data_IF_773411282113
#
_entry.id   IF_773411282113
#
_cell.length_a   1.000
_cell.length_b   1.000
_cell.length_c   1.000
_cell.angle_alpha   90.00
_cell.angle_beta   90.00
_cell.angle_gamma   90.00
#
_symmetry.space_group_name_H-M   'P 1'
#
loop_
_entity.id
_entity.type
_entity.pdbx_description
1 polymer ?
#
# COMPACT_ATOMS: atom_id res chain seq x y z
N UNK A 1 -7.49 -52.92 -41.42
CA UNK A 1 -6.56 -53.27 -40.17
C UNK A 1 -5.69 -52.10 -40.22
N UNK A 2 -5.51 -50.87 -39.93
CA UNK A 2 -4.85 -49.94 -38.82
C UNK A 2 -5.55 -49.00 -38.67
N UNK A 3 -5.62 -48.74 -37.38
CA UNK A 3 -6.37 -47.98 -36.99
C UNK A 3 -5.66 -46.56 -36.42
N UNK A 4 -5.38 -45.29 -37.39
CA UNK A 4 -4.78 -43.89 -37.21
C UNK A 4 -5.62 -43.12 -35.79
N UNK A 5 -4.69 -43.91 -34.59
CA UNK A 5 -5.19 -42.89 -33.67
C UNK A 5 -4.74 -41.64 -33.47
N UNK A 6 -5.87 -40.48 -33.87
CA UNK A 6 -5.67 -39.12 -33.44
C UNK A 6 -5.28 -38.83 -32.32
N UNK A 7 -3.79 -38.72 -32.35
CA UNK A 7 -3.20 -37.84 -31.76
C UNK A 7 -3.85 -36.40 -31.12
N UNK A 8 -4.22 -36.64 -30.12
CA UNK A 8 -4.73 -35.15 -29.25
C UNK A 8 -3.52 -34.49 -28.68
N UNK A 9 -3.24 -33.63 -29.06
CA UNK A 9 -2.25 -32.74 -28.71
C UNK A 9 -3.40 -31.99 -27.85
N UNK A 10 -2.57 -32.29 -26.57
CA UNK A 10 -2.82 -32.04 -25.25
C UNK A 10 -2.10 -30.57 -25.22
N UNK A 11 -2.89 -29.25 -26.01
CA UNK A 11 -2.22 -27.96 -25.57
C UNK A 11 -2.45 -27.71 -23.84
N UNK A 12 -1.52 -28.02 -23.33
CA UNK A 12 -1.48 -27.58 -21.71
C UNK A 12 -1.39 -26.21 -21.98
N UNK A 13 -2.70 -25.57 -21.29
CA UNK A 13 -2.92 -24.35 -20.82
C UNK A 13 -1.32 -23.91 -20.65
N UNK A 14 -0.57 -23.35 -20.95
CA UNK A 14 0.51 -22.37 -20.17
C UNK A 14 -0.13 -22.09 -19.20
N UNK A 15 -1.01 -22.04 -18.11
CA UNK A 15 -1.75 -21.01 -17.09
C UNK A 15 -0.10 -20.87 -16.43
N UNK A 16 -0.27 -19.28 -15.85
CA UNK A 16 0.46 -18.83 -14.97
C UNK A 16 2.01 -18.19 -15.43
N UNK A 17 1.82 -17.14 -16.22
CA UNK A 17 3.22 -16.25 -16.41
C UNK A 17 3.40 -15.88 -14.95
N UNK A 18 4.36 -16.08 -14.13
CA UNK A 18 4.55 -15.43 -12.75
C UNK A 18 4.43 -14.43 -12.53
N UNK A 19 3.53 -13.75 -11.66
CA UNK A 19 3.65 -12.39 -11.23
C UNK A 19 4.92 -11.81 -11.07
N UNK A 20 4.96 -11.27 -12.05
CA UNK A 20 6.34 -10.37 -12.15
C UNK A 20 6.69 -9.27 -11.25
N UNK A 21 7.25 -9.41 -10.58
CA UNK A 21 7.89 -8.60 -8.96
C UNK A 21 7.77 -7.28 -9.22
N UNK A 22 6.97 -6.53 -9.06
CA UNK A 22 7.24 -4.86 -9.58
C UNK A 22 6.88 -4.29 -8.15
N UNK A 23 7.12 -3.27 -8.48
CA UNK A 23 6.84 -1.94 -6.85
C UNK A 23 6.16 -0.26 -7.58
N UNK A 24 4.83 -0.48 -7.72
CA UNK A 24 3.75 0.97 -7.68
C UNK A 24 3.18 0.94 -6.91
N UNK A 25 3.22 2.48 -7.01
CA UNK A 25 1.87 3.24 -6.08
C UNK A 25 1.17 3.92 -7.16
N UNK A 26 0.45 4.37 -6.55
CA UNK A 26 -1.06 5.19 -7.05
C UNK A 26 -1.90 4.18 -8.08
N UNK A 27 -3.33 4.33 -8.23
CA UNK A 27 -4.52 4.05 -9.10
C UNK A 27 -4.62 4.79 -9.65
N UNK A 28 -5.24 4.87 -11.06
CA UNK A 28 -6.09 5.85 -11.92
C UNK A 28 -6.34 5.23 -12.65
N UNK A 29 -7.35 5.24 -13.43
CA UNK A 29 -8.41 4.82 -14.70
C UNK A 29 -8.11 5.39 -16.26
N UNK A 30 -7.86 6.88 -16.34
CA UNK A 30 -7.35 6.99 -17.50
C UNK A 30 -5.13 6.91 -17.48
N UNK A 31 -5.65 6.45 -19.17
CA UNK A 31 -4.26 5.44 -19.62
C UNK A 31 -3.14 6.32 -19.71
N UNK A 32 -3.65 7.40 -19.88
CA UNK A 32 -2.32 9.26 -20.25
C UNK A 32 -1.51 9.51 -19.34
N UNK A 33 -2.74 8.98 -18.44
CA UNK A 33 -1.82 9.86 -17.13
C UNK A 33 -0.66 8.77 -16.32
N UNK A 34 0.12 9.20 -15.40
CA UNK A 34 0.56 8.17 -14.98
C UNK A 34 -0.30 7.94 -13.62
N UNK A 35 -0.39 6.66 -13.73
CA UNK A 35 -1.65 6.11 -12.99
C UNK A 35 -0.94 5.14 -12.23
N UNK A 36 -0.01 4.47 -12.26
CA UNK A 36 0.87 3.55 -11.64
C UNK A 36 2.40 3.82 -12.16
N UNK A 37 2.92 4.54 -10.74
CA UNK A 37 3.95 5.29 -10.65
C UNK A 37 4.69 3.98 -10.08
N UNK A 38 6.37 3.68 -10.72
CA UNK A 38 7.36 2.82 -10.53
C UNK A 38 7.82 3.80 -9.26
N UNK A 39 8.61 2.61 -8.08
CA UNK A 39 8.82 2.86 -6.84
C UNK A 39 10.13 2.44 -6.98
N UNK A 40 11.09 2.86 -6.52
CA UNK A 40 12.50 2.59 -5.98
C UNK A 40 12.37 1.26 -5.38
N UNK A 41 13.27 -0.09 -5.83
CA UNK A 41 13.31 -1.66 -5.15
C UNK A 41 14.67 -1.29 -4.50
N UNK A 42 15.57 -0.61 -4.80
CA UNK A 42 16.78 -0.57 -4.01
C UNK A 42 17.76 0.86 -3.73
N UNK A 43 18.18 1.02 -2.45
CA UNK A 43 19.30 2.54 -2.47
C UNK A 43 19.80 2.99 -3.60
N UNK A 44 20.71 2.08 -4.60
CA UNK A 44 20.63 1.95 -5.56
C UNK A 44 20.07 2.64 -6.93
N UNK A 45 18.98 1.99 -6.94
CA UNK A 45 17.47 2.85 -7.08
C UNK A 45 16.76 4.27 -7.06
N UNK A 46 16.92 3.96 -6.22
CA UNK A 46 16.59 5.51 -5.03
C UNK A 46 17.34 6.69 -5.42
N UNK A 47 18.82 6.27 -5.50
CA UNK A 47 19.66 7.31 -5.73
C UNK A 47 19.63 7.62 -7.31
N UNK A 48 19.75 6.82 -8.28
CA UNK A 48 19.59 6.60 -9.84
C UNK A 48 18.02 7.69 -10.10
N UNK A 49 16.89 7.86 -9.05
CA UNK A 49 15.95 8.64 -9.26
C UNK A 49 15.90 10.26 -8.31
N UNK A 50 17.25 10.47 -7.98
CA UNK A 50 17.57 11.23 -7.49
C UNK A 50 16.53 11.70 -5.81
N UNK A 51 16.70 10.38 -5.28
CA UNK A 51 15.97 10.35 -3.30
C UNK A 51 17.38 10.01 -2.99
N UNK A 52 17.18 11.08 -1.73
CA UNK A 52 17.95 11.26 -0.53
C UNK A 52 17.63 10.35 0.57
N UNK A 53 18.82 9.85 1.49
CA UNK A 53 18.33 9.61 2.01
C UNK A 53 18.32 10.52 3.47
N UNK A 54 17.59 9.99 4.67
CA UNK A 54 16.62 11.50 5.16
C UNK A 54 16.65 10.54 6.70
N UNK A 55 16.86 11.94 7.35
CA UNK A 55 16.55 11.11 9.35
C UNK A 55 14.85 10.39 9.46
N UNK A 56 15.05 8.91 9.62
CA UNK A 56 13.79 8.57 9.53
C UNK A 56 13.10 8.94 11.31
N UNK A 57 11.55 9.58 11.02
CA UNK A 57 10.92 9.66 12.39
C UNK A 57 11.35 8.22 13.33
N UNK A 58 10.27 8.37 14.56
CA UNK A 58 10.04 7.15 15.26
C UNK A 58 10.11 5.97 14.38
N UNK A 59 10.52 4.86 14.48
CA UNK A 59 10.32 3.16 13.94
C UNK A 59 10.04 2.54 15.00
N UNK A 60 9.03 1.57 14.39
CA UNK A 60 8.75 0.59 15.41
C UNK A 60 9.87 -0.34 15.70
N UNK A 61 9.94 -1.18 17.06
CA UNK A 61 10.79 -2.04 17.70
C UNK A 61 11.23 -3.44 16.44
N UNK A 62 12.49 -2.81 16.10
CA UNK A 62 13.13 -4.25 15.43
C UNK A 62 13.46 -3.55 13.73
N UNK A 63 12.41 -2.39 13.68
CA UNK A 63 12.75 -1.68 12.11
C UNK A 63 13.87 0.01 12.41
N UNK A 64 14.28 -0.03 13.21
CA UNK A 64 15.20 1.53 13.48
C UNK A 64 16.52 1.30 13.01
N UNK A 65 17.03 0.06 12.15
CA UNK A 65 18.42 0.18 11.50
C UNK A 65 17.64 0.52 10.09
N UNK A 66 16.31 0.33 9.40
CA UNK A 66 16.08 0.56 8.08
C UNK A 66 15.81 2.27 7.78
N UNK A 67 16.88 2.39 6.50
CA UNK A 67 17.31 3.94 6.11
C UNK A 67 16.26 4.28 5.28
N UNK A 68 15.48 5.53 5.77
CA UNK A 68 14.51 6.42 4.73
C UNK A 68 14.75 6.96 3.55
N UNK A 69 14.63 6.86 2.41
CA UNK A 69 14.88 6.80 0.89
C UNK A 69 13.43 8.29 0.17
N UNK A 70 13.86 9.09 0.22
CA UNK A 70 12.57 9.88 -0.17
C UNK A 70 13.12 10.59 -1.91
N UNK A 71 12.02 11.32 -2.54
CA UNK A 71 12.47 12.33 -3.20
C UNK A 71 12.76 13.28 -2.92
N UNK A 72 13.65 14.16 -3.42
CA UNK A 72 14.41 15.09 -2.59
C UNK A 72 13.68 16.08 -2.31
N UNK A 73 12.35 16.80 -3.14
CA UNK A 73 11.57 17.67 -3.50
C UNK A 73 9.84 17.27 -2.30
N UNK A 74 9.88 16.05 -2.51
CA UNK A 74 8.85 15.57 -1.50
C UNK A 74 8.51 14.54 -0.80
N UNK A 75 8.07 14.41 0.41
CA UNK A 75 8.34 12.91 1.35
C UNK A 75 7.18 12.38 1.43
N UNK A 76 5.98 12.77 0.47
CA UNK A 76 4.58 11.79 0.72
C UNK A 76 4.84 10.32 0.78
N UNK A 77 5.79 10.16 -0.25
CA UNK A 77 5.90 8.83 -0.30
C UNK A 77 7.35 8.49 -0.35
N UNK A 78 7.69 7.93 0.80
CA UNK A 78 9.37 7.19 1.15
C UNK A 78 9.59 5.66 1.01
N UNK A 79 10.55 5.18 0.40
CA UNK A 79 10.81 3.60 0.83
C UNK A 79 11.99 3.25 2.19
N UNK A 80 11.78 2.37 2.62
CA UNK A 80 12.67 2.02 3.54
C UNK A 80 13.45 1.00 3.18
N UNK A 81 14.83 0.93 3.18
CA UNK A 81 15.76 0.15 2.92
C UNK A 81 16.73 -0.57 3.76
N UNK A 82 16.61 -1.98 3.90
CA UNK A 82 17.50 -2.87 4.64
C UNK A 82 18.70 -3.04 4.66
N UNK A 83 19.35 -3.71 5.28
CA UNK A 83 21.16 -3.98 5.37
C UNK A 83 21.60 -4.31 4.36
N UNK A 84 20.45 -4.86 3.41
CA UNK A 84 21.20 -5.32 2.08
C UNK A 84 20.87 -4.40 0.59
N UNK A 85 20.74 -2.88 1.38
CA UNK A 85 19.79 -1.85 0.75
C UNK A 85 18.81 -2.36 -0.78
N UNK A 86 18.20 -3.41 0.09
CA UNK A 86 16.67 -3.17 -0.77
C UNK A 86 15.62 -2.97 -0.34
N UNK A 87 14.10 -2.27 -0.94
CA UNK A 87 13.54 -2.25 -0.58
C UNK A 87 12.98 -2.86 0.59
N UNK A 88 12.43 -2.75 1.65
CA UNK A 88 11.91 -3.33 2.75
C UNK A 88 10.78 -2.94 3.54
N UNK A 89 10.06 -1.86 2.99
CA UNK A 89 9.12 -1.21 3.23
C UNK A 89 8.28 0.35 3.21
N UNK A 90 7.30 0.91 3.56
CA UNK A 90 7.45 2.55 3.02
C UNK A 90 7.14 2.96 4.25
N UNK A 91 7.20 4.31 3.93
CA UNK A 91 6.71 5.24 4.83
C UNK A 91 5.39 6.01 3.80
N UNK A 92 4.30 6.54 4.13
CA UNK A 92 3.61 7.26 3.48
C UNK A 92 3.03 8.43 4.27
N UNK A 93 3.73 9.62 4.10
CA UNK A 93 3.19 10.51 4.74
C UNK A 93 2.19 11.70 3.86
N UNK A 94 1.23 12.90 5.54
CA UNK A 94 0.16 13.51 4.53
C UNK A 94 1.00 14.60 5.67
N UNK A 95 0.49 15.91 4.72
CA UNK A 95 1.17 17.21 4.66
C UNK A 95 0.14 17.62 5.92
N UNK A 96 0.64 18.16 7.09
CA UNK A 96 -0.17 18.61 7.97
C UNK A 96 -0.85 19.88 7.76
N UNK A 97 -0.13 20.82 6.90
CA UNK A 97 -0.42 22.21 6.44
C UNK A 97 -1.60 22.54 4.99
N UNK A 98 -1.61 21.13 4.59
CA UNK A 98 -2.71 20.64 3.32
C UNK A 98 -3.68 19.61 3.69
N UNK A 99 -3.46 19.02 5.03
CA UNK A 99 -4.62 18.02 5.30
C UNK A 99 -5.76 18.77 6.55
N UNK A 100 -6.81 18.27 6.06
CA UNK A 100 -7.96 18.63 6.96
C UNK A 100 -8.43 16.90 7.50
N UNK A 101 -8.05 16.59 8.89
CA UNK A 101 -8.34 15.21 9.13
C UNK A 101 -9.96 15.26 9.74
N UNK A 102 -10.47 13.70 9.58
CA UNK A 102 -11.60 13.88 9.73
C UNK A 102 -11.64 13.39 11.34
N UNK A 103 -10.67 12.39 11.85
CA UNK A 103 -10.55 11.81 12.75
C UNK A 103 -8.71 12.26 13.39
N UNK A 104 -8.71 11.64 14.73
CA UNK A 104 -7.61 11.98 15.79
C UNK A 104 -6.79 11.23 15.00
N UNK A 105 -5.57 11.80 14.42
CA UNK A 105 -4.69 11.41 14.04
C UNK A 105 -3.38 10.15 14.76
N UNK A 106 -3.51 10.28 16.40
CA UNK A 106 -2.73 9.89 17.14
C UNK A 106 -3.27 8.58 17.34
N UNK A 107 -4.90 8.68 17.34
CA UNK A 107 -5.36 7.46 17.70
C UNK A 107 -5.45 6.78 16.78
N UNK A 108 -5.39 6.96 15.28
CA UNK A 108 -5.28 5.68 14.32
C UNK A 108 -3.65 5.95 14.01
N UNK A 109 -2.84 5.77 15.19
CA UNK A 109 -1.77 5.80 14.98
C UNK A 109 -0.34 6.44 14.15
N UNK A 110 -1.13 7.41 13.32
CA UNK A 110 -0.24 8.45 12.90
C UNK A 110 1.19 8.92 13.59
N UNK A 111 2.08 9.25 13.11
CA UNK A 111 3.71 9.57 14.02
C UNK A 111 3.74 11.24 13.45
N UNK A 112 4.27 12.09 14.09
CA UNK A 112 3.96 13.36 13.85
C UNK A 112 5.82 13.32 13.20
N UNK A 113 6.23 13.88 12.02
CA UNK A 113 7.32 13.88 11.70
C UNK A 113 7.74 15.10 10.66
N UNK A 114 8.74 16.29 11.71
CA UNK A 114 9.07 17.69 11.13
C UNK A 114 10.78 17.00 9.96
N UNK A 115 10.56 17.76 8.89
CA UNK A 115 11.35 17.62 7.98
C UNK A 115 11.58 18.57 7.45
N UNK A 116 12.96 18.79 6.72
CA UNK A 116 13.72 20.01 6.28
C UNK A 116 13.86 19.36 5.00
N UNK A 117 12.46 19.74 3.66
CA UNK A 117 12.65 19.65 2.09
C UNK A 117 12.76 21.15 1.79
N UNK A 118 13.67 20.93 0.33
CA UNK A 118 14.40 22.33 0.43
C UNK A 118 14.22 23.41 1.12
N UNK A 119 14.71 23.47 2.06
CA UNK A 119 15.30 24.37 3.12
C UNK A 119 14.01 25.09 3.59
N UNK A 120 12.94 24.21 3.54
CA UNK A 120 11.61 24.62 4.58
C UNK A 120 11.69 23.13 5.36
N UNK A 121 11.20 23.51 6.91
CA UNK A 121 10.32 22.41 7.33
C UNK A 121 9.33 22.35 7.06
N UNK A 122 8.87 21.02 6.46
CA UNK A 122 7.42 20.57 6.73
C UNK A 122 7.04 19.69 7.91
N UNK A 123 5.48 20.06 8.32
CA UNK A 123 5.04 18.63 9.38
C UNK A 123 4.33 17.81 8.56
N UNK A 124 4.65 16.55 8.33
CA UNK A 124 3.80 15.36 8.27
C UNK A 124 3.13 14.32 9.37
N UNK A 125 2.29 14.13 9.03
CA UNK A 125 1.69 12.72 9.52
C UNK A 125 1.79 11.70 8.91
N UNK A 126 2.56 10.11 9.53
CA UNK A 126 3.46 9.48 8.92
C UNK A 126 2.87 8.18 9.52
N UNK A 127 2.65 7.36 8.48
CA UNK A 127 2.72 5.73 8.98
C UNK A 127 3.06 4.86 8.00
N UNK A 128 3.50 4.04 8.77
CA UNK A 128 4.95 2.85 7.79
C UNK A 128 3.88 1.16 7.42
N UNK A 129 4.76 0.74 6.46
CA UNK A 129 4.34 -0.56 6.52
C UNK A 129 5.88 -1.28 6.04
N UNK A 130 5.77 -3.08 6.17
CA UNK A 130 7.11 -3.56 6.36
C UNK A 130 7.29 -5.16 5.93
N UNK A 131 7.71 -4.91 4.72
CA UNK A 131 7.78 -6.21 3.83
C UNK A 131 8.79 -7.38 4.13
N UNK A 132 9.10 -7.03 5.34
CA UNK A 132 10.04 -8.12 5.69
C UNK A 132 10.07 -8.23 7.32
N UNK A 133 11.14 -9.10 7.67
CA UNK A 133 11.33 -9.36 9.24
C UNK A 133 11.44 -8.16 10.14
N UNK A 134 11.40 -8.25 11.35
CA UNK A 134 12.01 -6.80 12.28
C UNK A 134 13.18 -7.82 12.79
N UNK A 135 13.31 -8.69 12.61
CA UNK A 135 14.92 -9.67 12.83
C UNK A 135 16.14 -9.66 11.27
N UNK A 136 17.10 -8.51 12.04
CA UNK A 136 17.44 -8.07 10.93
C UNK A 136 18.54 -9.72 10.08
N UNK A 137 19.01 -10.95 10.95
CA UNK A 137 19.41 -11.87 10.81
C UNK A 137 18.73 -12.06 9.25
N UNK A 138 16.71 -12.63 9.64
CA UNK A 138 16.24 -12.92 9.06
C UNK A 138 16.21 -12.33 7.85
N UNK A 139 16.12 -10.92 7.68
CA UNK A 139 16.26 -10.06 6.56
C UNK A 139 17.53 -10.15 5.32
N UNK A 140 18.56 -10.12 5.98
CA UNK A 140 19.90 -10.82 4.77
C UNK A 140 19.72 -11.97 4.84
N UNK A 141 19.39 -13.17 5.40
CA UNK A 141 19.22 -14.78 4.83
C UNK A 141 18.02 -14.82 4.02
N UNK A 142 17.26 -13.98 3.97
CA UNK A 142 16.20 -13.63 2.66
C UNK A 142 15.88 -12.73 1.73
N UNK A 143 17.03 -12.38 1.95
CA UNK A 143 17.32 -10.93 0.85
C UNK A 143 17.30 -11.26 -0.65
N UNK A 144 16.01 -11.61 -1.19
CA UNK A 144 15.81 -11.84 -2.58
C UNK A 144 14.73 -11.00 -3.31
N UNK A 145 15.42 -10.20 -3.72
CA UNK A 145 14.31 -8.58 -4.38
C UNK A 145 13.67 -8.83 -5.89
N UNK A 146 14.62 -9.50 -6.60
CA UNK A 146 14.15 -10.23 -7.77
C UNK A 146 12.90 -11.13 -7.74
N UNK A 147 12.54 -11.86 -6.68
CA UNK A 147 11.56 -12.83 -6.22
C UNK A 147 10.79 -12.77 -5.80
N UNK A 148 10.34 -11.34 -4.39
CA UNK A 148 9.85 -10.43 -3.94
C UNK A 148 10.07 -9.92 -3.42
N UNK A 149 9.13 -8.90 -3.52
CA UNK A 149 8.57 -7.43 -2.78
C UNK A 149 9.11 -7.94 -0.72
N UNK A 150 7.73 -8.70 -0.65
CA UNK A 150 7.42 -9.36 0.32
C UNK A 150 8.03 -10.61 0.75
N UNK A 151 9.17 -10.11 1.63
CA UNK A 151 10.58 -11.42 1.96
C UNK A 151 9.57 -12.21 2.97
N UNK A 152 8.48 -11.52 3.94
CA UNK A 152 8.08 -12.71 4.51
C UNK A 152 6.70 -13.46 4.44
N UNK A 153 6.06 -14.27 5.12
CA UNK A 153 4.50 -14.88 4.92
C UNK A 153 3.63 -13.49 5.25
N UNK A 154 4.02 -12.61 5.37
CA UNK A 154 3.59 -11.30 5.65
C UNK A 154 3.61 -9.73 5.34
N UNK A 155 3.30 -8.86 5.64
CA UNK A 155 3.27 -7.40 5.60
C UNK A 155 2.72 -7.06 6.81
N UNK A 156 4.13 -6.28 7.69
CA UNK A 156 3.52 -5.59 8.89
C UNK A 156 2.91 -4.32 8.55
N UNK A 157 2.09 -3.90 9.27
CA UNK A 157 1.92 -2.30 9.29
C UNK A 157 1.20 -1.71 10.31
N UNK A 158 1.69 -0.35 10.27
CA UNK A 158 1.51 0.25 11.56
C UNK A 158 0.14 0.77 11.55
N UNK A 159 -0.65 -0.16 12.72
CA UNK A 159 -2.20 -0.17 13.28
C UNK A 159 -2.83 1.24 13.75
N UNK A 160 -4.05 0.76 14.87
CA UNK A 160 -3.94 2.10 16.01
C UNK A 160 -3.33 2.29 16.52
N UNK A 161 -2.73 3.36 17.24
CA UNK A 161 -1.67 4.09 18.12
C UNK A 161 -0.41 3.34 17.68
N UNK A 162 0.18 2.60 18.64
CA UNK A 162 1.84 1.82 18.52
C UNK A 162 1.50 0.50 18.15
N UNK A 163 0.18 0.15 17.46
CA UNK A 163 -0.22 -1.46 17.39
C UNK A 163 0.49 -1.95 16.06
N UNK A 164 1.56 -2.97 15.75
CA UNK A 164 1.45 -3.46 14.78
C UNK A 164 0.52 -4.70 14.31
N UNK A 165 0.58 -4.53 12.92
CA UNK A 165 -0.53 -5.45 12.43
C UNK A 165 0.36 -6.26 11.53
N UNK A 166 0.21 -7.67 11.42
CA UNK A 166 0.30 -8.77 10.66
C UNK A 166 -0.55 -9.24 9.56
N UNK A 167 -0.44 -8.53 7.77
CA UNK A 167 -1.52 -9.30 7.03
C UNK A 167 -0.82 -9.95 5.98
N UNK A 168 -1.30 -11.19 6.00
CA UNK A 168 -0.95 -12.52 5.81
C UNK A 168 -0.75 -12.09 4.12
N UNK A 169 0.76 -12.95 3.24
CA UNK A 169 0.60 -12.87 2.20
C UNK A 169 -0.26 -13.64 0.91
N UNK A 170 -1.00 -14.50 2.51
CA UNK A 170 -2.31 -15.11 1.20
C UNK A 170 -3.78 -14.96 1.72
N UNK A 171 -4.56 -15.02 1.10
CA UNK A 171 -5.43 -14.44 1.15
C UNK A 171 -6.34 -15.43 2.53
N UNK A 172 -5.82 -17.25 2.24
CA UNK A 172 -5.95 -18.45 3.18
C UNK A 172 -5.77 -18.17 4.65
N UNK A 173 -4.87 -17.40 4.59
CA UNK A 173 -4.11 -17.38 6.10
C UNK A 173 -4.25 -15.56 6.87
N UNK A 174 -5.43 -14.96 5.79
CA UNK A 174 -6.02 -13.79 6.66
C UNK A 174 -6.96 -13.92 7.84
N UNK A 175 -6.52 -12.90 8.66
CA UNK A 175 -7.25 -13.04 9.85
C UNK A 175 -9.10 -12.51 9.00
N UNK A 176 -9.72 -13.28 10.15
CA UNK A 176 -11.21 -12.85 9.63
C UNK A 176 -11.46 -11.49 9.89
N UNK A 177 -10.99 -11.41 11.11
CA UNK A 177 -11.32 -9.44 11.30
C UNK A 177 -11.32 -8.67 9.83
N UNK A 178 -10.21 -9.24 8.96
CA UNK A 178 -10.12 -8.30 7.52
C UNK A 178 -11.52 -9.38 6.92
N UNK A 179 -12.43 -8.42 6.58
CA UNK A 179 -13.65 -8.51 5.94
C UNK A 179 -13.50 -8.48 4.54
N UNK A 180 -14.04 -9.59 3.63
CA UNK A 180 -14.07 -9.27 1.97
C UNK A 180 -15.42 -7.88 1.79
N UNK A 181 -14.93 -7.16 0.42
CA UNK A 181 -15.36 -6.35 -0.25
C UNK A 181 -15.68 -6.48 -1.13
N UNK A 182 -15.27 -5.74 -2.40
CA UNK A 182 -15.46 -5.88 -3.54
C UNK A 182 -13.90 -6.18 -4.27
N UNK A 183 -13.65 -7.02 -5.46
CA UNK A 183 -12.68 -6.98 -6.70
C UNK A 183 -13.06 -5.55 -7.26
N UNK A 184 -12.16 -5.15 -7.41
CA UNK A 184 -12.04 -4.08 -8.48
C UNK A 184 -11.16 -4.62 -9.35
N UNK A 185 -11.24 -3.92 -10.81
CA UNK A 185 -10.17 -4.79 -12.00
C UNK A 185 -9.27 -3.19 -12.12
N UNK A 186 -7.77 -4.32 -11.57
CA UNK A 186 -6.50 -3.66 -11.60
C UNK A 186 -6.38 -2.57 -10.32
N UNK A 187 -7.27 -2.90 -9.46
CA UNK A 187 -6.75 -2.92 -7.97
C UNK A 187 -6.41 -4.14 -6.85
N UNK A 188 -7.69 -4.98 -7.20
CA UNK A 188 -7.62 -6.79 -6.90
C UNK A 188 -8.89 -6.41 -5.84
N UNK A 189 -9.00 -7.59 -4.87
CA UNK A 189 -10.19 -8.00 -3.83
C UNK A 189 -9.65 -7.24 -2.99
N UNK A 190 -10.57 -6.20 -2.54
CA UNK A 190 -10.12 -5.26 -1.17
C UNK A 190 -10.44 -6.56 0.29
N UNK A 191 -10.12 -6.19 1.04
CA UNK A 191 -10.32 -6.76 2.42
C UNK A 191 -10.21 -4.98 2.79
N UNK A 192 -11.01 -5.12 4.24
CA UNK A 192 -10.98 -4.24 5.20
C UNK A 192 -11.19 -4.82 6.72
N UNK A 193 -10.57 -3.95 7.62
CA UNK A 193 -10.19 -4.38 8.95
C UNK A 193 -11.68 -4.19 9.73
N UNK A 194 -12.43 -5.24 10.18
CA UNK A 194 -13.47 -4.97 11.03
C UNK A 194 -14.97 -4.73 10.02
N UNK A 195 -14.69 -4.36 9.30
CA UNK A 195 -15.93 -3.54 7.84
C UNK A 195 -17.34 -4.15 8.26
N UNK A 196 -18.20 -3.62 8.77
CA UNK A 196 -19.63 -4.20 8.17
C UNK A 196 -20.60 -2.72 8.81
N UNK A 197 -21.61 -3.38 8.17
CA UNK A 197 -22.83 -1.98 7.80
C UNK A 197 -22.95 -1.10 9.10
N UNK A 198 -22.62 -2.52 10.57
CA UNK A 198 -22.78 -1.52 11.53
C UNK A 198 -21.52 -0.75 12.43
N UNK A 199 -20.59 -1.13 11.83
CA UNK A 199 -19.42 -0.04 12.35
C UNK A 199 -19.69 1.03 12.66
N UNK A 200 -19.23 1.68 14.25
CA UNK A 200 -19.18 3.02 14.03
C UNK A 200 -17.80 3.66 13.47
N UNK A 201 -17.99 4.76 13.00
CA UNK A 201 -16.67 5.36 12.13
C UNK A 201 -16.28 6.35 13.78
N UNK A 202 -15.18 6.15 14.15
CA UNK A 202 -14.14 6.94 14.79
C UNK A 202 -12.62 6.63 14.89
N UNK A 203 -11.79 7.57 15.36
CA UNK A 203 -10.72 7.54 15.17
C UNK A 203 -10.36 5.99 15.59
N UNK A 204 -10.96 4.81 16.17
CA UNK A 204 -10.48 3.99 16.58
C UNK A 204 -10.52 2.59 16.21
N UNK A 205 -11.57 3.31 14.83
CA UNK A 205 -12.68 1.96 14.47
C UNK A 205 -12.08 1.78 13.04
N UNK A 206 -11.70 3.04 12.68
CA UNK A 206 -11.27 3.14 11.03
C UNK A 206 -9.90 2.89 10.86
N UNK A 207 -9.88 1.76 10.49
CA UNK A 207 -8.56 0.98 9.99
C UNK A 207 -7.66 1.61 9.08
N UNK A 208 -6.67 1.90 8.80
CA UNK A 208 -5.87 2.96 7.59
C UNK A 208 -5.50 2.19 6.55
N UNK A 209 -5.36 0.88 6.99
CA UNK A 209 -4.36 -0.08 5.91
C UNK A 209 -5.25 -1.00 5.31
N UNK A 210 -5.73 -1.49 4.51
CA UNK A 210 -6.53 -2.46 3.80
C UNK A 210 -5.91 -3.45 2.56
N UNK A 211 -5.79 -4.80 2.40
CA UNK A 211 -5.06 -5.57 1.86
C UNK A 211 -5.83 -5.95 0.49
N UNK A 212 -5.27 -6.10 -0.62
CA UNK A 212 -5.50 -6.22 -2.38
C UNK A 212 -5.30 -7.50 -2.62
N UNK A 213 -5.64 -8.87 -2.97
CA UNK A 213 -5.51 -9.86 -3.06
C UNK A 213 -5.98 -9.90 -5.17
N UNK A 214 -5.16 -10.90 -5.62
CA UNK A 214 -5.43 -11.54 -6.66
C UNK A 214 -4.39 -13.22 -6.61
N UNK A 215 -5.25 -13.93 -6.75
CA UNK A 215 -4.70 -15.19 -7.08
C UNK A 215 -4.79 -15.96 -5.59
N UNK A 216 -5.40 -15.34 -4.81
CA UNK A 216 -5.08 -15.37 -3.08
C UNK A 216 -3.97 -15.43 -2.32
N UNK A 217 -3.13 -14.74 -3.73
CA UNK A 217 -1.87 -14.05 -2.81
C UNK A 217 -2.31 -12.01 -2.75
N UNK A 218 -1.06 -11.63 -1.80
CA UNK A 218 -1.23 -10.35 -1.49
C UNK A 218 -0.30 -9.18 -3.32
N UNK A 219 -1.44 -8.68 -3.89
CA UNK A 219 -0.99 -8.01 -4.98
C UNK A 219 -0.29 -6.51 -4.71
N UNK A 220 -1.24 -6.18 -3.49
CA UNK A 220 -1.26 -5.09 -2.92
C UNK A 220 -1.39 -4.48 -1.63
N UNK A 221 -1.60 -3.29 -1.26
CA UNK A 221 -1.73 -2.35 -0.01
C UNK A 221 -2.22 -1.30 -0.46
N UNK A 222 -3.64 -0.87 0.18
CA UNK A 222 -4.12 0.58 -0.07
C UNK A 222 -3.87 0.99 1.42
N UNK A 223 -3.74 2.07 1.30
CA UNK A 223 -3.78 3.27 2.32
C UNK A 223 -5.03 4.21 2.49
N UNK A 224 -6.00 4.66 3.31
CA UNK A 224 -6.80 5.18 3.88
C UNK A 224 -7.42 6.18 4.78
N UNK A 225 -7.34 7.43 4.52
CA UNK A 225 -7.39 8.54 5.56
C UNK A 225 -8.98 9.41 5.28
N UNK A 226 -9.84 9.44 6.20
CA UNK A 226 -10.81 10.22 6.42
C UNK A 226 -10.65 11.74 6.22
N UNK A 227 -10.57 12.45 5.06
CA UNK A 227 -10.14 13.81 5.54
C UNK A 227 -9.72 14.28 3.68
N UNK A 228 -9.32 15.65 3.63
CA UNK A 228 -8.86 16.44 2.38
C UNK A 228 -8.07 16.61 2.52
N UNK A 229 -6.65 16.55 1.29
CA UNK A 229 -5.83 17.04 0.98
C UNK A 229 -5.78 18.39 -0.07
N UNK A 230 -5.59 19.38 0.84
CA UNK A 230 -5.48 20.51 -0.50
C UNK A 230 -4.40 21.03 -0.75
N UNK A 231 -3.94 20.66 -2.13
CA UNK A 231 -2.57 20.89 -2.91
C UNK A 231 -2.50 22.33 -3.21
N UNK A 232 -0.99 22.83 -2.77
CA UNK A 232 -0.61 24.25 -3.67
C UNK A 232 -0.91 24.21 -4.94
N UNK A 233 -1.55 24.74 -5.54
CA UNK A 233 -1.46 25.33 -6.54
C UNK A 233 -0.53 24.42 -7.89
N UNK A 234 -0.55 23.23 -8.67
CA UNK A 234 1.20 23.05 -9.33
C UNK A 234 1.71 22.26 -8.82
N UNK A 235 1.21 21.50 -7.23
CA UNK A 235 2.14 20.49 -6.87
C UNK A 235 0.91 19.13 -7.42
N UNK A 236 2.21 18.02 -7.28
CA UNK A 236 1.57 16.54 -7.83
C UNK A 236 1.15 16.53 -6.68
N UNK A 237 -0.25 15.69 -7.54
CA UNK A 237 -0.82 14.61 -6.39
C UNK A 237 -0.81 13.64 -6.12
N UNK A 238 0.14 12.85 -5.35
CA UNK A 238 0.63 12.21 -5.33
C UNK A 238 -0.90 10.73 -4.69
N UNK A 239 -1.74 11.28 -3.95
CA UNK A 239 -3.25 10.36 -3.61
C UNK A 239 -4.16 10.40 -4.88
N UNK A 240 -5.29 10.07 -4.33
CA UNK A 240 -6.68 9.35 -5.12
C UNK A 240 -7.45 9.68 -3.87
N UNK A 241 -8.48 10.78 -4.58
CA UNK A 241 -9.74 10.72 -4.12
C UNK A 241 -11.14 10.52 -4.71
N UNK A 242 -11.46 9.44 -4.64
CA UNK A 242 -12.28 8.56 -4.78
C UNK A 242 -13.87 9.23 -4.38
N UNK A 243 -14.88 9.37 -4.94
CA UNK A 243 -15.97 9.79 -4.40
C UNK A 243 -16.77 9.02 -3.47
N UNK A 244 -18.01 9.56 -3.36
CA UNK A 244 -18.87 8.41 -2.10
C UNK A 244 -19.51 7.59 -3.31
N UNK A 245 -19.29 7.36 -4.44
CA UNK A 245 -20.15 6.56 -5.12
C UNK A 245 -19.20 5.25 -5.69
N UNK A 246 -18.22 5.41 -5.73
CA UNK A 246 -16.86 5.02 -6.12
C UNK A 246 -16.42 3.78 -4.74
N UNK A 247 -16.59 5.00 -3.41
CA UNK A 247 -16.47 4.54 -2.26
C UNK A 247 -17.33 2.96 -1.57
N UNK A 248 -18.82 3.48 -2.38
CA UNK A 248 -19.74 2.31 -2.18
C UNK A 248 -19.30 1.35 -2.90
N UNK A 249 -18.97 1.68 -4.12
CA UNK A 249 -18.54 0.18 -4.84
C UNK A 249 -17.38 -0.42 -4.25
N UNK A 250 -16.36 -0.01 -4.02
CA UNK A 250 -15.16 -0.67 -3.52
C UNK A 250 -15.68 -1.23 -2.42
N UNK A 251 -16.02 -0.84 -1.06
CA UNK A 251 -16.49 -0.92 0.34
C UNK A 251 -17.82 -0.87 0.71
N UNK A 252 -18.48 -2.42 -0.10
CA UNK A 252 -19.77 -2.49 0.12
C UNK A 252 -20.36 -2.85 1.29
N UNK A 253 -20.06 -3.41 2.31
CA UNK A 253 -20.35 -3.78 3.63
C UNK A 253 -19.70 -2.16 4.90
N UNK A 254 -19.58 -1.07 4.43
CA UNK A 254 -19.32 -0.08 4.23
C UNK A 254 -20.29 0.29 5.32
N UNK A 255 -19.98 1.15 6.30
CA UNK A 255 -21.36 1.24 7.45
C UNK A 255 -21.65 3.03 6.81
N UNK A 256 -22.73 4.05 6.93
CA UNK A 256 -22.92 4.51 6.43
C UNK A 256 -22.60 5.85 6.85
N UNK A 257 -22.23 5.92 8.00
CA UNK A 257 -20.93 6.95 8.20
C UNK A 257 -19.87 7.26 7.79
N UNK A 258 -19.27 6.25 7.34
CA UNK A 258 -17.83 6.00 6.24
C UNK A 258 -18.27 6.58 4.93
N UNK A 259 -19.57 6.48 4.41
CA UNK A 259 -19.82 7.46 3.07
C UNK A 259 -20.12 8.70 3.15
N UNK A 260 -21.18 9.03 4.54
CA UNK A 260 -21.12 10.04 4.78
C UNK A 260 -19.95 10.98 4.60
N UNK A 261 -19.09 10.85 5.52
CA UNK A 261 -17.74 11.34 5.85
C UNK A 261 -17.15 11.65 4.64
N UNK A 262 -17.32 10.80 3.52
CA UNK A 262 -16.65 10.61 2.30
C UNK A 262 -17.13 11.72 1.43
N UNK A 263 -18.78 12.27 1.80
CA UNK A 263 -19.27 12.76 0.81
C UNK A 263 -19.09 14.16 1.34
N UNK A 264 -18.83 14.44 2.35
CA UNK A 264 -18.62 15.51 3.13
C UNK A 264 -17.35 16.14 3.07
N UNK A 265 -16.34 15.28 3.62
CA UNK A 265 -14.91 15.81 3.97
C UNK A 265 -13.84 15.00 3.10
N UNK A 266 -14.52 14.10 2.22
CA UNK A 266 -13.53 13.51 1.23
C UNK A 266 -12.73 12.45 1.78
N UNK A 267 -11.75 11.81 1.11
CA UNK A 267 -11.06 10.63 1.96
C UNK A 267 -9.76 11.18 0.56
N UNK A 268 -8.94 10.40 1.27
CA UNK A 268 -7.32 10.57 0.94
C UNK A 268 -6.95 9.15 1.13
N UNK A 269 -6.38 8.31 -0.44
CA UNK A 269 -6.00 7.24 -0.14
C UNK A 269 -4.90 7.03 -1.41
N UNK A 270 -4.28 5.71 -1.47
CA UNK A 270 -3.20 5.84 -2.08
C UNK A 270 -3.15 3.75 -2.08
N UNK A 271 -2.69 3.36 -3.40
CA UNK A 271 -2.57 1.93 -3.63
C UNK A 271 -1.08 1.85 -3.64
N UNK A 272 -0.84 0.27 -3.28
CA UNK A 272 0.49 0.00 -3.54
C UNK A 272 0.78 -1.07 -4.14
N UNK A 273 1.16 -1.25 -4.53
CA UNK A 273 1.10 -2.68 -5.96
C UNK A 273 2.53 -3.46 -5.41
N UNK A 274 2.16 -4.88 -5.21
CA UNK A 274 3.97 -5.47 -4.89
C UNK A 274 4.10 -6.27 -6.66
N UNK A 275 3.31 -5.27 -7.60
CA UNK A 275 3.59 -6.20 -9.11
C UNK A 275 3.67 -5.26 -10.09
N UNK A 276 4.37 -5.60 -11.45
CA UNK A 276 4.72 -5.03 -12.02
C UNK A 276 3.89 -4.43 -13.20
N UNK A 277 2.69 -5.14 -13.47
CA UNK A 277 1.98 -5.21 -14.10
C UNK A 277 0.54 -5.36 -13.45
N UNK A 278 0.24 -3.87 -12.65
CA UNK A 278 -1.34 -3.84 -12.28
C UNK A 278 -2.58 -3.94 -12.93
N UNK A 279 -2.09 -3.68 -14.00
CA UNK A 279 -3.32 -3.69 -15.18
C UNK A 279 -3.59 -4.99 -15.29
N UNK A 280 -2.34 -5.91 -14.74
CA UNK A 280 -3.07 -7.78 -14.90
C UNK A 280 -3.93 -8.45 -14.24
N UNK A 281 -4.18 -7.30 -12.78
CA UNK A 281 -4.88 -7.83 -11.80
C UNK A 281 -6.73 -7.70 -12.51
N UNK A 282 -7.00 -8.54 -11.94
CA UNK A 282 -8.41 -9.18 -12.46
C UNK A 282 -9.19 -9.68 -11.74
N UNK A 283 -8.77 -10.07 -10.73
CA UNK A 283 -9.47 -11.37 -9.49
C UNK A 283 -10.16 -11.94 -9.68
N UNK A 284 -9.38 -13.02 -10.33
CA UNK A 284 -9.81 -13.80 -11.43
C UNK A 284 -9.27 -15.33 -10.60
N UNK A 285 -9.52 -15.84 -9.33
CA UNK A 285 -9.97 -16.68 -8.39
C UNK A 285 -11.25 -17.46 -8.16
#
# INVERSE_FOLDING_TARGET
MIRTVALLCLLAPAFIDAFEVGFRRRFGLNPFDNVFMDCPRTNASAAKKSWVNVERPYSAEGYEALQLWCPADDYVFCILTDETGNTAGVQVSVRVDTFTPVYDMEDLGFQNWSADVDGETIEYYTKAQYFVSADAATRVAYANPEKSLIRNDYVTVEGFKDQLVNIAKYASDLDSVFTKQACIIWMGLHYYYNMTTELECTSTTMFTWFPLYDGGELTGMGFMVPGKVDLPKGGFDHYEHPDKAAVKLIVKSGPKCMYDDVDKNGVTTMHIYFTEHPRRITCWF
#
